data_IF_673577957712
#
_entry.id   IF_673577957712
#
_cell.length_a   1.000
_cell.length_b   1.000
_cell.length_c   1.000
_cell.angle_alpha   90.00
_cell.angle_beta   90.00
_cell.angle_gamma   90.00
#
_symmetry.space_group_name_H-M   'P 1'
#
loop_
_entity.id
_entity.type
_entity.pdbx_description
1 polymer ?
#
# COMPACT_ATOMS: atom_id res chain seq x y z
N UNK A 1 -3.36 14.46 17.57
CA UNK A 1 -3.84 13.06 17.65
C UNK A 1 -4.40 12.48 16.63
N UNK A 2 -4.04 11.46 16.19
CA UNK A 2 -4.77 10.76 14.79
C UNK A 2 -5.86 10.82 14.93
N UNK A 3 -6.98 10.39 13.83
CA UNK A 3 -8.51 10.20 14.03
C UNK A 3 -8.41 8.44 14.47
N UNK A 4 -9.79 8.57 14.62
CA UNK A 4 -10.12 7.10 15.34
C UNK A 4 -10.09 6.24 14.13
N UNK A 5 -9.86 4.94 14.46
CA UNK A 5 -9.75 4.25 13.03
C UNK A 5 -11.50 3.45 12.43
N UNK A 6 -11.67 3.47 11.57
CA UNK A 6 -12.89 2.77 10.79
C UNK A 6 -12.20 1.17 10.24
N UNK A 7 -13.73 0.21 11.10
CA UNK A 7 -13.40 -0.84 10.67
C UNK A 7 -13.95 -1.24 9.36
N UNK A 8 -13.11 -1.82 8.39
CA UNK A 8 -14.03 -2.39 7.29
C UNK A 8 -15.39 -3.49 7.09
N UNK A 9 -15.10 -4.12 8.38
CA UNK A 9 -16.21 -5.32 8.26
C UNK A 9 -16.76 -4.96 9.77
N UNK A 10 -18.22 -5.05 9.45
CA UNK A 10 -19.06 -4.67 10.94
C UNK A 10 -18.88 -6.12 11.78
N UNK A 11 -17.95 -6.73 11.84
CA UNK A 11 -17.58 -8.31 12.49
C UNK A 11 -16.49 -8.66 11.83
N UNK A 12 -15.91 -10.44 12.69
CA UNK A 12 -15.02 -10.65 11.86
C UNK A 12 -14.64 -10.33 10.38
N UNK A 13 -13.53 -9.93 9.83
CA UNK A 13 -13.52 -9.70 8.53
C UNK A 13 -13.51 -11.49 7.89
N UNK A 14 -13.88 -11.67 6.71
CA UNK A 14 -14.25 -12.41 6.14
C UNK A 14 -12.98 -13.48 5.64
N UNK A 15 -12.94 -15.37 6.17
CA UNK A 15 -11.72 -15.93 6.10
C UNK A 15 -10.85 -15.86 6.70
N UNK A 16 -11.08 -14.83 7.55
CA UNK A 16 -10.02 -14.72 9.48
C UNK A 16 -10.96 -14.93 10.20
N UNK A 17 -12.19 -15.50 10.46
CA UNK A 17 -13.22 -15.92 12.22
C UNK A 17 -12.70 -16.38 12.89
N UNK A 18 -11.52 -16.90 12.76
CA UNK A 18 -10.94 -18.06 13.60
C UNK A 18 -9.66 -17.10 14.44
N UNK A 19 -9.32 -16.36 13.54
CA UNK A 19 -8.10 -15.65 14.05
C UNK A 19 -7.79 -15.25 15.39
N UNK A 20 -6.71 -15.11 16.42
CA UNK A 20 -6.82 -15.30 17.82
C UNK A 20 -5.25 -14.05 18.29
N UNK A 21 -4.27 -13.63 16.71
CA UNK A 21 -3.57 -13.20 17.15
C UNK A 21 -4.16 -11.80 17.75
N UNK A 22 -3.28 -11.38 18.71
CA UNK A 22 -3.39 -9.66 19.11
C UNK A 22 -2.30 -8.75 18.53
N UNK A 23 -3.29 -7.67 17.48
CA UNK A 23 -2.35 -7.16 17.25
C UNK A 23 -1.95 -5.76 18.03
N UNK A 24 -0.21 -5.62 17.74
CA UNK A 24 0.75 -5.01 18.66
C UNK A 24 1.43 -4.12 17.71
N UNK A 25 1.54 -3.01 18.22
CA UNK A 25 2.38 -1.66 17.91
C UNK A 25 3.70 -1.64 18.42
N UNK A 26 4.91 -1.60 18.00
CA UNK A 26 6.05 -1.03 18.70
C UNK A 26 7.36 -0.66 17.53
N UNK A 27 8.12 -0.08 18.08
CA UNK A 27 9.55 0.06 17.11
C UNK A 27 10.17 -1.10 17.00
N UNK A 28 10.51 -1.15 15.97
CA UNK A 28 11.83 -2.76 15.81
C UNK A 28 12.67 -2.00 14.99
N UNK A 29 13.76 -2.48 15.71
CA UNK A 29 15.55 -1.48 14.85
C UNK A 29 15.94 -2.35 13.58
N UNK A 30 15.34 -3.72 13.28
CA UNK A 30 15.55 -4.64 11.89
C UNK A 30 15.08 -3.92 10.95
N UNK A 31 13.88 -3.01 11.09
CA UNK A 31 13.49 -1.98 9.97
C UNK A 31 13.26 -0.27 10.21
N UNK A 32 14.13 -0.14 11.25
CA UNK A 32 14.26 1.04 11.95
C UNK A 32 13.04 2.11 11.90
N UNK A 33 11.81 1.48 12.11
CA UNK A 33 10.53 2.12 12.14
C UNK A 33 9.64 1.18 13.18
N UNK A 34 8.38 2.29 13.52
CA UNK A 34 7.23 2.03 13.95
C UNK A 34 6.61 0.57 12.97
N UNK A 35 5.94 -0.51 13.68
CA UNK A 35 5.22 -1.56 12.98
C UNK A 35 3.71 -2.07 13.57
N UNK A 36 3.13 -2.13 12.98
CA UNK A 36 2.02 -2.87 13.21
C UNK A 36 1.36 -4.57 12.91
N UNK A 37 1.30 -5.35 13.57
CA UNK A 37 2.02 -6.52 13.45
C UNK A 37 0.33 -7.04 13.99
N UNK A 38 -0.27 -8.92 13.33
CA UNK A 38 -1.16 -9.31 13.90
C UNK A 38 -1.90 -8.76 13.80
N UNK A 39 -2.43 -8.08 12.31
CA UNK A 39 -3.36 -7.51 11.83
C UNK A 39 -4.60 -8.73 11.74
N UNK A 40 -5.36 -8.78 12.83
CA UNK A 40 -6.88 -9.66 12.29
C UNK A 40 -8.21 -8.40 11.75
N UNK A 41 -8.69 -7.51 12.12
CA UNK A 41 -9.32 -6.63 12.03
C UNK A 41 -9.00 -5.55 11.76
N UNK A 42 -9.11 -5.61 9.68
CA UNK A 42 -8.45 -4.46 9.08
C UNK A 42 -9.38 -3.04 9.39
N UNK A 43 -8.78 -1.84 9.31
CA UNK A 43 -9.13 -0.52 9.67
C UNK A 43 -8.59 0.42 8.64
N UNK A 44 -9.12 1.22 8.73
CA UNK A 44 -8.78 2.61 7.75
C UNK A 44 -8.85 3.51 8.63
N UNK A 45 -7.59 4.54 9.24
CA UNK A 45 -6.98 5.41 9.82
C UNK A 45 -7.03 6.47 8.52
N UNK A 46 -8.51 7.72 8.90
CA UNK A 46 -8.52 9.24 8.07
C UNK A 46 -7.56 9.93 8.72
N UNK A 47 -6.66 10.42 7.49
CA UNK A 47 -5.67 12.02 7.97
C UNK A 47 -6.26 13.08 6.99
N UNK A 48 -6.84 13.66 7.36
CA UNK A 48 -8.14 14.80 6.82
C UNK A 48 -6.77 15.97 6.27
N UNK A 49 -7.09 16.71 4.65
CA UNK A 49 -6.17 17.87 4.40
C UNK A 49 -5.67 18.58 5.72
N UNK A 50 -4.66 19.06 5.75
CA UNK A 50 -3.98 20.13 6.69
C UNK A 50 -4.22 21.70 5.77
N UNK A 51 -4.19 21.54 4.87
CA UNK A 51 -4.63 23.33 4.23
C UNK A 51 -6.06 23.01 4.45
N UNK A 52 -6.27 24.19 5.38
CA UNK A 52 -7.54 24.62 5.27
C UNK A 52 -8.28 25.29 3.62
N UNK A 53 -9.40 24.29 3.18
CA UNK A 53 -10.43 24.70 1.84
C UNK A 53 -9.47 24.32 0.68
N UNK A 54 -8.34 23.38 0.43
CA UNK A 54 -7.57 23.20 -0.30
C UNK A 54 -7.90 21.52 -0.95
N UNK A 55 -8.69 21.29 -0.34
CA UNK A 55 -9.22 19.96 -0.84
C UNK A 55 -10.04 20.01 -2.04
N UNK A 56 -9.58 19.19 -3.41
CA UNK A 56 -10.45 19.45 -4.45
C UNK A 56 -11.17 17.87 -4.68
N UNK A 57 -11.76 17.02 -3.53
CA UNK A 57 -12.27 16.02 -3.67
C UNK A 57 -10.74 14.81 -3.58
N UNK A 58 -9.75 14.91 -3.37
CA UNK A 58 -8.82 13.87 -4.23
C UNK A 58 -8.73 12.84 -2.71
N UNK A 59 -9.08 11.46 -2.83
CA UNK A 59 -8.71 11.02 -1.52
C UNK A 59 -7.38 9.51 -2.04
N UNK A 60 -6.75 9.46 -1.22
CA UNK A 60 -5.93 8.05 -1.56
C UNK A 60 -5.60 7.56 -0.23
N UNK A 61 -6.28 5.84 -0.56
CA UNK A 61 -5.33 4.56 0.70
C UNK A 61 -4.29 4.51 0.21
N UNK A 62 -2.97 4.27 1.64
CA UNK A 62 -1.98 4.20 1.51
C UNK A 62 -2.03 2.86 2.61
N UNK A 63 -1.53 2.01 1.68
CA UNK A 63 -0.92 0.49 2.09
C UNK A 63 0.30 0.23 2.63
N UNK A 64 0.88 0.06 3.47
CA UNK A 64 2.74 0.17 4.30
C UNK A 64 3.03 -1.27 4.17
N UNK A 65 4.08 -1.38 3.58
CA UNK A 65 4.80 -2.82 3.24
C UNK A 65 5.24 -3.23 4.73
N UNK A 66 5.78 -4.69 4.91
CA UNK A 66 6.23 -5.10 5.77
C UNK A 66 5.73 -6.61 5.54
N UNK A 67 6.03 -6.80 4.76
CA UNK A 67 5.97 -8.59 3.88
C UNK A 67 4.96 -9.70 4.74
N UNK A 68 3.51 -8.90 4.54
CA UNK A 68 2.88 -9.29 4.81
C UNK A 68 2.59 -9.69 6.46
N UNK A 69 3.76 -9.41 7.00
CA UNK A 69 4.07 -9.78 8.74
C UNK A 69 3.80 -8.82 9.35
N UNK A 70 4.33 -7.97 8.86
CA UNK A 70 3.79 -6.40 9.57
C UNK A 70 3.80 -5.40 8.77
N UNK A 71 3.46 -3.92 9.27
CA UNK A 71 3.50 -2.83 8.64
C UNK A 71 4.08 -1.83 8.58
N UNK A 72 5.04 -1.52 8.05
CA UNK A 72 5.89 -0.19 8.10
C UNK A 72 4.82 1.34 8.79
N UNK A 73 4.29 1.30 9.84
CA UNK A 73 3.05 2.04 9.36
C UNK A 73 3.17 3.76 9.41
N UNK A 74 4.81 3.72 9.98
CA UNK A 74 4.94 5.21 10.47
C UNK A 74 5.86 5.77 8.64
N UNK A 75 6.65 4.74 8.50
CA UNK A 75 7.25 5.37 7.62
C UNK A 75 7.24 5.06 6.17
N UNK A 76 6.23 4.42 5.38
CA UNK A 76 5.32 4.17 4.83
C UNK A 76 3.67 4.20 4.47
N UNK A 77 3.59 4.68 5.51
CA UNK A 77 1.86 4.70 6.47
C UNK A 77 1.24 6.42 6.55
N UNK A 78 1.60 6.36 7.74
CA UNK A 78 1.18 7.97 8.21
C UNK A 78 2.51 8.56 7.73
N UNK A 79 3.57 8.84 8.03
CA UNK A 79 4.18 9.87 6.84
C UNK A 79 4.07 9.89 5.69
N UNK A 80 3.81 9.27 4.63
CA UNK A 80 3.16 9.47 3.62
C UNK A 80 1.57 10.22 3.48
N UNK A 81 1.14 9.43 4.16
CA UNK A 81 -0.46 10.40 4.50
C UNK A 81 -0.59 11.43 4.95
N UNK A 82 0.50 12.14 5.67
CA UNK A 82 0.84 13.56 6.39
C UNK A 82 1.40 14.02 5.28
N UNK A 83 2.11 13.67 4.81
CA UNK A 83 2.91 14.39 3.05
C UNK A 83 1.82 14.54 2.12
N UNK A 84 1.24 13.78 1.81
CA UNK A 84 -0.69 13.80 0.90
C UNK A 84 -1.38 15.11 1.72
N UNK A 85 -1.72 14.94 2.93
CA UNK A 85 -2.43 15.51 2.99
C UNK A 85 -1.90 17.14 3.75
N UNK A 86 -1.28 17.23 3.51
CA UNK A 86 -0.51 18.68 3.42
C UNK A 86 -0.35 19.65 1.92
N UNK A 87 -0.48 18.69 0.76
CA UNK A 87 -1.09 18.83 -0.51
C UNK A 87 -2.76 18.85 -0.77
N UNK A 88 -3.43 18.75 -0.22
CA UNK A 88 -4.89 18.47 -0.58
C UNK A 88 -5.08 17.45 -0.12
N UNK A 89 -4.70 16.24 -0.21
CA UNK A 89 -5.43 15.00 -0.09
C UNK A 89 -6.17 14.80 1.02
N UNK A 90 -7.24 13.93 1.16
CA UNK A 90 -7.69 12.83 2.03
C UNK A 90 -7.18 11.84 2.14
N UNK A 91 -6.22 11.54 3.33
CA UNK A 91 -5.10 9.93 2.96
C UNK A 91 -6.36 9.10 4.04
N UNK A 92 -5.95 8.03 4.12
CA UNK A 92 -6.16 6.54 4.59
C UNK A 92 -5.35 6.18 4.65
N UNK A 93 -4.78 5.59 5.80
CA UNK A 93 -3.91 4.51 5.99
C UNK A 93 -4.53 3.50 7.10
N UNK A 94 -4.52 2.41 5.56
CA UNK A 94 -4.87 0.98 5.74
C UNK A 94 -4.43 0.30 6.48
N UNK A 95 -4.62 -0.48 7.49
CA UNK A 95 -4.35 -1.64 8.23
C UNK A 95 -4.64 -3.37 7.49
N UNK A 96 -4.20 -3.95 7.09
CA UNK A 96 -4.91 -4.96 6.07
C UNK A 96 -4.36 -5.92 6.84
N UNK A 97 -5.05 -7.28 6.32
CA UNK A 97 -4.67 -8.45 7.61
C UNK A 97 -3.69 -8.91 6.87
N UNK A 98 -2.96 -9.87 8.23
CA UNK A 98 -1.47 -9.95 8.44
C UNK A 98 -1.14 -11.55 8.58
N UNK A 99 -0.20 -11.77 7.75
CA UNK A 99 0.03 -13.52 9.12
C UNK A 99 0.28 -13.53 10.25
N UNK A 100 -0.48 -14.40 11.07
CA UNK A 100 -0.43 -14.32 12.50
C UNK A 100 0.68 -15.03 12.63
N UNK A 101 1.35 -14.18 14.14
CA UNK A 101 2.11 -14.41 14.58
C UNK A 101 2.76 -14.58 16.09
N UNK A 102 3.61 -14.74 16.60
CA UNK A 102 3.69 -14.71 17.89
C UNK A 102 4.63 -12.86 18.54
N UNK A 103 4.67 -12.71 19.56
CA UNK A 103 5.36 -11.37 20.11
C UNK A 103 6.04 -10.21 19.08
N UNK A 104 6.82 -11.19 18.00
CA UNK A 104 7.95 -10.06 17.30
C UNK A 104 7.86 -10.70 16.17
N UNK A 105 6.57 -10.71 15.13
CA UNK A 105 6.66 -11.39 14.17
C UNK A 105 7.19 -10.91 12.72
N UNK A 106 7.45 -9.20 13.01
CA UNK A 106 9.18 -9.04 12.17
C UNK A 106 10.28 -9.93 12.36
N UNK A 107 10.68 -10.05 13.59
CA UNK A 107 12.15 -10.95 14.05
C UNK A 107 12.08 -12.21 13.36
N UNK A 108 10.59 -12.62 13.68
CA UNK A 108 10.01 -13.98 13.09
C UNK A 108 10.20 -14.25 11.86
N UNK A 109 9.99 -13.46 11.20
CA UNK A 109 10.01 -13.53 9.20
C UNK A 109 11.87 -12.94 8.98
N UNK A 110 12.59 -12.28 9.50
CA UNK A 110 13.12 -12.08 9.20
C UNK A 110 14.58 -13.60 9.57
N UNK A 111 13.91 -14.41 10.43
CA UNK A 111 14.76 -15.60 10.58
C UNK A 111 13.70 -16.56 9.98
N UNK A 112 12.55 -16.39 9.68
CA UNK A 112 12.40 -17.80 8.32
C UNK A 112 12.57 -17.29 7.07
N UNK A 113 13.03 -15.79 6.72
CA UNK A 113 13.36 -15.51 5.34
C UNK A 113 14.73 -16.01 5.64
N UNK A 114 15.66 -16.51 6.61
CA UNK A 114 16.89 -17.29 6.26
C UNK A 114 16.74 -18.23 6.17
N UNK A 115 16.23 -18.96 6.91
CA UNK A 115 16.20 -20.63 7.39
C UNK A 115 14.93 -21.16 6.37
N UNK A 116 14.30 -20.87 6.03
CA UNK A 116 13.25 -21.23 5.48
C UNK A 116 12.42 -20.56 4.26
N UNK A 117 13.27 -19.82 3.19
CA UNK A 117 12.61 -19.21 2.49
C UNK A 117 11.08 -19.57 2.12
N UNK A 118 11.13 -20.82 1.68
CA UNK A 118 9.99 -21.21 0.72
C UNK A 118 8.55 -21.42 1.57
N UNK A 119 8.81 -21.53 3.23
CA UNK A 119 7.96 -21.58 4.30
C UNK A 119 7.50 -19.53 4.31
N UNK A 120 8.16 -19.07 4.32
CA UNK A 120 7.92 -17.45 4.53
C UNK A 120 7.02 -16.97 3.55
N UNK A 121 7.73 -17.70 2.04
CA UNK A 121 6.92 -17.29 0.38
C UNK A 121 5.82 -17.94 0.60
N UNK A 122 5.03 -18.94 1.19
CA UNK A 122 3.83 -19.45 1.08
C UNK A 122 3.02 -18.79 1.99
N UNK A 123 3.34 -18.57 3.56
CA UNK A 123 3.03 -17.63 4.01
C UNK A 123 2.24 -16.41 3.92
N UNK A 124 3.02 -15.59 3.07
CA UNK A 124 2.91 -14.24 2.44
C UNK A 124 1.98 -14.91 1.46
N UNK A 125 2.10 -15.76 0.31
CA UNK A 125 1.03 -15.63 -0.42
C UNK A 125 -0.46 -16.28 -0.29
N UNK A 126 -0.68 -17.06 0.72
CA UNK A 126 -1.76 -17.23 1.52
C UNK A 126 -2.37 -16.08 2.28
N UNK A 127 -2.19 -15.37 2.82
CA UNK A 127 -2.91 -13.88 3.61
C UNK A 127 -2.84 -13.24 2.26
N UNK A 128 -2.04 -12.96 0.94
CA UNK A 128 -2.24 -12.17 0.38
C UNK A 128 -3.65 -11.86 -0.16
N UNK A 129 -4.14 -12.51 -0.61
CA UNK A 129 -5.44 -12.22 -1.37
C UNK A 129 -6.34 -11.93 -0.24
N UNK A 130 -6.33 -12.37 1.47
CA UNK A 130 -7.44 -11.96 2.10
C UNK A 130 -6.87 -10.24 2.48
N UNK A 131 -5.89 -9.91 2.30
CA UNK A 131 -5.30 -8.46 2.23
C UNK A 131 -5.42 -7.65 1.33
N UNK A 132 -5.48 -7.72 -0.26
CA UNK A 132 -6.27 -7.81 -0.85
C UNK A 132 -7.85 -7.27 -1.37
N UNK A 133 -8.73 -8.28 -0.57
CA UNK A 133 -9.70 -8.16 -0.21
C UNK A 133 -10.28 -6.83 0.30
N UNK A 134 -9.09 -6.54 1.74
CA UNK A 134 -9.23 -5.46 2.66
C UNK A 134 -9.03 -3.95 1.72
N UNK A 135 -8.12 -4.56 1.07
CA UNK A 135 -7.72 -3.05 0.20
C UNK A 135 -9.07 -2.45 -1.23
N UNK A 136 -10.01 -3.38 -1.53
CA UNK A 136 -10.85 -3.58 -2.35
C UNK A 136 -11.77 -3.40 -1.42
N UNK A 137 -11.86 -3.65 -0.17
CA UNK A 137 -13.24 -3.36 0.78
C UNK A 137 -12.85 -1.71 1.21
N UNK A 138 -11.74 -1.16 1.89
CA UNK A 138 -11.10 0.18 2.26
C UNK A 138 -11.88 1.30 0.77
N UNK A 139 -11.78 0.60 -0.28
CA UNK A 139 -12.18 1.71 -2.16
C UNK A 139 -13.30 1.49 -1.79
N UNK A 140 -14.02 0.88 -1.46
CA UNK A 140 -15.65 0.61 -1.46
C UNK A 140 -15.99 1.95 -0.47
N UNK A 141 -15.74 1.32 0.95
CA UNK A 141 -15.97 1.81 2.19
C UNK A 141 -15.51 3.72 1.93
N UNK A 142 -14.13 4.04 1.42
CA UNK A 142 -14.42 5.46 0.80
C UNK A 142 -15.31 5.96 -0.08
N UNK A 143 -15.37 5.30 -0.79
CA UNK A 143 -16.55 5.84 -2.14
C UNK A 143 -18.16 6.05 -1.74
N UNK A 144 -18.25 4.66 -0.07
CA UNK A 144 -19.67 4.72 0.23
C UNK A 144 -20.09 5.83 1.10
N UNK A 145 -19.15 6.09 1.66
CA UNK A 145 -18.66 7.57 3.07
C UNK A 145 -18.03 8.73 2.52
N UNK A 146 -18.01 9.14 0.89
CA UNK A 146 -17.34 10.34 -0.09
C UNK A 146 -17.80 11.28 0.95
N UNK A 147 -19.53 11.81 0.69
CA UNK A 147 -19.68 12.89 1.27
C UNK A 147 -19.08 13.15 3.03
N UNK A 148 -19.09 11.99 3.55
CA UNK A 148 -18.59 12.31 5.06
C UNK A 148 -17.26 12.68 5.16
N UNK A 149 -16.43 11.99 4.09
CA UNK A 149 -15.03 12.72 4.35
C UNK A 149 -14.52 13.78 3.17
N UNK A 150 -15.58 14.06 2.56
CA UNK A 150 -15.74 15.63 1.56
C UNK A 150 -14.71 15.54 0.35
N UNK A 151 -14.63 13.78 0.12
CA UNK A 151 -14.22 13.95 -1.42
C UNK A 151 -15.10 13.23 -2.22
N UNK A 152 -14.38 13.11 -3.66
CA UNK A 152 -15.30 12.72 -5.12
C UNK A 152 -15.07 11.18 -4.80
N UNK A 153 -16.17 10.67 -4.97
CA UNK A 153 -16.18 9.17 -5.25
C UNK A 153 -15.22 8.80 -6.45
N UNK A 154 -14.96 9.60 -7.40
CA UNK A 154 -14.27 9.22 -8.69
C UNK A 154 -12.69 9.60 -8.35
N UNK A 155 -12.36 9.93 -7.28
CA UNK A 155 -11.22 10.50 -7.82
C UNK A 155 -10.48 9.63 -6.42
N UNK A 156 -10.35 8.52 -6.24
CA UNK A 156 -10.34 7.30 -5.12
C UNK A 156 -9.01 6.67 -5.85
N UNK A 157 -7.59 7.34 -5.16
CA UNK A 157 -6.07 6.63 -5.51
C UNK A 157 -5.40 5.47 -4.28
N UNK A 158 -5.10 4.64 -4.95
CA UNK A 158 -4.36 3.68 -3.92
C UNK A 158 -2.84 3.72 -3.96
N UNK A 159 -1.89 3.94 -3.08
CA UNK A 159 -0.74 3.80 -2.80
C UNK A 159 -0.04 2.70 -2.04
N UNK A 160 1.11 2.16 -2.50
CA UNK A 160 1.02 0.99 -1.33
C UNK A 160 2.51 0.47 -1.57
N UNK A 161 3.38 0.14 -0.45
CA UNK A 161 4.40 -0.13 -0.67
C UNK A 161 5.30 -1.56 -0.50
N UNK A 162 5.52 -2.31 -1.34
CA UNK A 162 6.46 -3.62 -1.40
C UNK A 162 5.35 -4.54 -1.07
N UNK A 163 4.68 -5.18 0.38
CA UNK A 163 3.71 -6.31 0.01
C UNK A 163 2.01 -5.22 0.47
N UNK A 164 2.47 -3.72 0.36
CA UNK A 164 1.22 -3.21 0.22
C UNK A 164 1.38 -2.80 -1.20
N UNK A 165 2.02 -2.60 -1.91
CA UNK A 165 2.30 -2.58 -3.26
C UNK A 165 1.49 -3.84 -3.78
N UNK A 166 1.83 -4.81 -3.54
CA UNK A 166 1.11 -6.10 -3.91
C UNK A 166 -0.41 -5.90 -3.63
N UNK A 167 -1.01 -5.68 -2.93
CA UNK A 167 -2.25 -5.40 -2.06
C UNK A 167 -2.61 -4.27 -3.25
N UNK A 168 -2.24 -3.15 -3.24
CA UNK A 168 -2.53 -2.32 -4.54
C UNK A 168 -2.98 -2.48 -6.01
N UNK A 169 -1.88 -3.38 -6.45
CA UNK A 169 -1.99 -3.93 -7.67
C UNK A 169 -3.44 -5.24 -7.58
N UNK A 170 -3.67 -5.83 -6.56
CA UNK A 170 -5.03 -6.66 -6.63
C UNK A 170 -5.93 -6.02 -6.36
N UNK A 171 -5.87 -4.90 -5.96
CA UNK A 171 -6.84 -3.87 -6.25
C UNK A 171 -7.09 -3.16 -7.25
N UNK A 172 -6.13 -2.65 -8.34
CA UNK A 172 -6.09 -1.97 -9.31
C UNK A 172 -6.48 -3.37 -10.80
N UNK A 173 -6.22 -4.33 -10.40
CA UNK A 173 -6.59 -6.01 -10.82
C UNK A 173 -7.89 -6.29 -10.57
N UNK A 174 -8.99 -6.00 -9.82
CA UNK A 174 -9.74 -6.50 -9.31
C UNK A 174 -11.08 -6.31 -10.48
N UNK A 175 -11.13 -7.80 -10.57
CA UNK A 175 -12.68 -7.62 -11.52
C UNK A 175 -14.18 -7.13 -10.95
N UNK A 176 -13.98 -6.87 -9.77
CA UNK A 176 -14.68 -5.60 -9.15
C UNK A 176 -14.77 -3.84 -9.92
N UNK A 177 -15.32 -3.81 -10.80
CA UNK A 177 -14.67 -2.05 -11.39
C UNK A 177 -15.19 -1.39 -10.12
N UNK A 178 -15.99 -1.20 -8.78
CA UNK A 178 -16.15 -0.74 -8.28
C UNK A 178 -15.19 -0.41 -7.01
N UNK A 179 -14.58 -1.35 -6.85
CA UNK A 179 -13.32 -1.84 -6.21
C UNK A 179 -12.05 -1.25 -6.47
N UNK A 180 -12.30 -1.03 -7.71
CA UNK A 180 -10.73 -0.33 -8.88
C UNK A 180 -10.33 0.75 -8.39
N UNK A 181 -9.52 1.58 -7.93
CA UNK A 181 -9.14 2.81 -7.89
C UNK A 181 -9.08 3.45 -9.28
N UNK A 182 -9.18 4.83 -8.80
CA UNK A 182 -8.92 5.72 -10.32
C UNK A 182 -7.71 6.02 -10.84
N UNK A 183 -6.74 6.13 -9.77
CA UNK A 183 -5.05 5.90 -9.95
C UNK A 183 -4.05 4.70 -9.46
N UNK A 184 -3.22 4.01 -9.62
CA UNK A 184 -2.12 3.26 -8.45
C UNK A 184 -0.99 3.80 -8.68
N UNK A 185 -0.77 3.67 -7.52
CA UNK A 185 1.20 3.67 -7.48
C UNK A 185 1.63 2.74 -6.43
N UNK A 186 2.17 1.27 -7.32
CA UNK A 186 3.11 0.34 -6.60
C UNK A 186 3.94 0.35 -6.02
N UNK A 187 5.09 1.34 -5.03
CA UNK A 187 6.40 1.52 -4.94
C UNK A 187 7.13 -0.11 -4.74
N UNK A 188 8.00 -0.10 -4.97
CA UNK A 188 8.80 -1.11 -4.98
C UNK A 188 8.14 -2.37 -4.67
N UNK A 189 6.71 -2.37 -5.48
CA UNK A 189 5.71 -3.88 -5.36
C UNK A 189 6.43 -4.90 -5.67
N UNK A 190 6.21 -6.17 -5.04
CA UNK A 190 5.93 -7.30 -5.58
C UNK A 190 5.15 -7.91 -6.47
N UNK A 191 5.12 -8.74 -7.84
CA UNK A 191 3.85 -9.06 -8.71
C UNK A 191 3.47 -10.83 -8.11
N UNK A 192 4.58 -11.24 -6.82
CA UNK A 192 3.87 -12.24 -6.76
C UNK A 192 2.74 -12.72 -6.28
N UNK A 193 2.24 -13.86 -6.92
CA UNK A 193 1.00 -14.62 -6.59
C UNK A 193 -0.37 -13.42 -7.11
N UNK A 194 -0.25 -12.96 -8.35
CA UNK A 194 -1.03 -12.15 -8.97
C UNK A 194 -0.71 -11.82 -10.20
N UNK A 195 -1.29 -12.11 -11.11
CA UNK A 195 -1.87 -12.28 -12.78
C UNK A 195 -1.48 -10.66 -13.17
N UNK A 196 -0.53 -10.25 -13.48
CA UNK A 196 -0.63 -8.68 -13.92
C UNK A 196 -0.24 -8.61 -15.63
N UNK A 197 -0.64 -9.70 -16.38
CA UNK A 197 -0.19 -10.01 -17.82
C UNK A 197 -1.10 -9.15 -18.48
N UNK A 198 -2.28 -9.17 -18.14
CA UNK A 198 -3.57 -8.33 -19.08
C UNK A 198 -4.54 -7.31 -17.62
N UNK A 199 -4.18 -5.96 -17.47
CA UNK A 199 -4.99 -5.07 -16.77
C UNK A 199 -6.43 -4.86 -17.42
N UNK A 200 -7.39 -5.40 -16.26
CA UNK A 200 -8.78 -5.53 -16.55
C UNK A 200 -8.94 -4.09 -17.38
N UNK A 201 -10.22 -4.20 -18.26
CA UNK A 201 -11.01 -2.47 -18.81
C UNK A 201 -11.47 -1.56 -18.05
N UNK A 202 -10.50 -0.82 -18.45
CA UNK A 202 -10.64 0.63 -17.18
C UNK A 202 -10.28 0.53 -15.58
N UNK A 203 -8.71 0.32 -16.00
CA UNK A 203 -7.82 -0.05 -14.45
C UNK A 203 -7.13 1.69 -14.95
N UNK A 204 -6.67 2.14 -14.08
CA UNK A 204 -6.46 3.38 -13.90
C UNK A 204 -4.84 3.60 -14.29
N UNK A 205 -4.29 4.88 -14.43
CA UNK A 205 -3.48 5.28 -14.54
C UNK A 205 -1.95 4.59 -13.31
N UNK A 206 -1.02 3.99 -14.14
CA UNK A 206 -0.03 3.62 -12.71
C UNK A 206 1.01 4.84 -12.31
N UNK A 207 1.47 4.83 -11.26
CA UNK A 207 2.95 5.59 -11.25
C UNK A 207 3.88 4.43 -10.24
N UNK A 208 5.00 4.03 -10.68
CA UNK A 208 5.81 3.61 -10.16
C UNK A 208 7.32 3.84 -9.69
N UNK A 209 7.58 3.42 -8.33
CA UNK A 209 9.13 3.88 -8.26
C UNK A 209 9.86 2.73 -7.22
N UNK A 210 11.23 2.65 -7.89
CA UNK A 210 11.77 1.66 -7.60
C UNK A 210 13.33 1.95 -7.33
N UNK A 211 14.25 0.99 -6.50
CA UNK A 211 15.42 1.64 -6.28
C UNK A 211 16.28 -0.08 -6.95
N UNK A 212 17.22 0.57 -7.75
CA UNK A 212 17.84 -0.50 -8.42
C UNK A 212 18.80 -1.47 -7.83
N UNK A 213 19.26 -0.96 -6.79
CA UNK A 213 19.85 -1.61 -5.45
C UNK A 213 19.03 -2.23 -4.64
N UNK A 214 17.51 -2.26 -4.72
CA UNK A 214 16.84 -3.15 -4.08
C UNK A 214 17.56 -4.83 -4.04
N UNK A 215 17.28 -5.07 -2.64
CA UNK A 215 17.94 -6.22 -1.70
C UNK A 215 17.17 -7.47 -2.22
N UNK A 216 16.28 -6.90 -2.23
CA UNK A 216 15.13 -8.26 -3.07
C UNK A 216 14.78 -8.31 -4.31
N UNK A 217 15.40 -7.32 -4.93
CA UNK A 217 15.37 -7.87 -6.72
C UNK A 217 14.30 -7.09 -7.50
N UNK A 218 13.15 -6.40 -6.69
CA UNK A 218 11.91 -5.97 -6.89
C UNK A 218 11.94 -4.86 -7.96
N UNK A 219 13.11 -4.24 -8.56
CA UNK A 219 13.21 -3.85 -9.69
C UNK A 219 12.53 -4.67 -11.22
N UNK A 220 13.23 -5.44 -11.11
CA UNK A 220 12.21 -6.67 -12.51
C UNK A 220 11.13 -6.58 -12.09
N UNK A 221 10.22 -6.77 -11.10
CA UNK A 221 8.42 -6.86 -11.12
C UNK A 221 8.18 -5.17 -11.24
N UNK A 222 9.03 -3.81 -11.24
CA UNK A 222 8.39 -2.80 -11.39
C UNK A 222 8.43 -2.14 -13.09
N UNK A 223 9.98 -3.06 -13.44
CA UNK A 223 10.01 -2.40 -15.11
C UNK A 223 9.03 -3.47 -15.74
N UNK A 224 8.62 -5.09 -15.45
CA UNK A 224 7.20 -5.69 -15.85
C UNK A 224 6.35 -4.82 -16.08
N UNK A 225 5.88 -4.62 -15.24
CA UNK A 225 4.58 -3.53 -15.12
C UNK A 225 4.61 -2.46 -15.50
N UNK A 226 5.59 -1.69 -15.64
CA UNK A 226 5.41 -0.62 -16.88
C UNK A 226 5.42 -1.05 -18.04
N UNK A 227 5.91 -2.11 -18.46
CA UNK A 227 5.94 -2.86 -19.51
C UNK A 227 4.34 -3.14 -19.78
N UNK A 228 3.76 -4.02 -19.08
CA UNK A 228 2.18 -4.45 -18.76
C UNK A 228 1.11 -3.16 -19.45
N UNK A 229 1.45 -2.64 -18.68
CA UNK A 229 0.32 -1.25 -18.85
C UNK A 229 0.98 -0.48 -19.53
N UNK A 230 1.67 0.03 -20.62
CA UNK A 230 1.78 -0.16 -21.63
C UNK A 230 1.64 -0.54 -22.51
N UNK A 231 1.58 -1.84 -22.83
CA UNK A 231 1.25 -2.92 -23.67
C UNK A 231 -0.22 -2.77 -24.12
N UNK A 232 -0.74 -2.36 -22.57
CA UNK A 232 -2.50 -1.98 -22.46
C UNK A 232 -3.30 -1.08 -23.12
N UNK A 233 -1.43 -0.25 -23.38
CA UNK A 233 -2.12 1.34 -23.74
C UNK A 233 -2.81 2.15 -22.58
N UNK A 234 -2.25 1.72 -21.40
CA UNK A 234 -2.78 3.01 -20.56
C UNK A 234 -1.41 3.14 -19.50
N UNK A 235 -1.86 4.83 -18.83
CA UNK A 235 -0.86 5.76 -19.07
C UNK A 235 0.05 5.34 -17.52
N UNK A 236 1.11 5.09 -17.55
CA UNK A 236 2.53 4.73 -16.62
C UNK A 236 3.70 5.45 -16.52
N UNK A 237 4.21 5.66 -15.60
CA UNK A 237 5.55 6.71 -15.34
C UNK A 237 6.52 5.11 -14.39
N UNK A 238 7.43 5.65 -14.20
CA UNK A 238 8.44 4.72 -13.69
C UNK A 238 9.71 5.42 -13.61
N UNK A 239 9.81 5.72 -11.93
CA UNK A 239 11.63 6.09 -11.60
C UNK A 239 11.88 4.91 -10.93
N UNK A 240 13.02 4.51 -11.87
CA UNK A 240 13.96 3.79 -11.32
C UNK A 240 15.41 4.66 -10.48
N UNK A 241 15.66 4.58 -9.55
CA UNK A 241 16.66 4.92 -8.47
C UNK A 241 17.74 4.32 -8.77
N UNK A 242 19.22 5.11 -8.77
CA UNK A 242 20.52 4.14 -8.94
C UNK A 242 20.31 3.16 -7.59
N UNK A 243 20.10 4.27 -6.35
CA UNK A 243 20.30 3.83 -5.00
C UNK A 243 18.93 4.27 -4.23
N UNK A 244 18.87 3.47 -3.47
CA UNK A 244 17.60 4.24 -2.03
C UNK A 244 17.39 2.68 -1.28
N UNK A 245 17.87 1.10 -1.69
CA UNK A 245 17.39 0.18 -1.14
C UNK A 245 16.29 -0.14 -1.48
N UNK A 246 15.66 -1.29 -0.65
CA UNK A 246 14.40 -1.87 -0.55
C UNK A 246 13.89 -0.79 0.85
N UNK A 247 12.30 -0.66 1.07
CA UNK A 247 12.09 0.11 2.07
C UNK A 247 11.98 1.71 2.09
N UNK A 248 12.75 1.98 1.25
CA UNK A 248 13.25 3.61 1.33
C UNK A 248 11.97 4.94 1.97
N UNK A 249 10.73 4.48 1.46
CA UNK A 249 9.53 5.32 1.85
C UNK A 249 9.86 6.12 1.79
N UNK A 250 9.18 7.20 3.48
CA UNK A 250 9.42 8.09 3.61
C UNK A 250 10.64 8.51 4.36
N UNK A 251 11.88 7.35 4.32
CA UNK A 251 13.05 8.21 5.41
C UNK A 251 13.96 9.06 4.06
N UNK A 252 14.76 10.00 5.42
CA UNK A 252 15.52 10.47 4.73
C UNK A 252 17.40 9.54 4.09
N UNK A 253 17.03 9.74 3.17
CA UNK A 253 18.52 9.01 2.94
C UNK A 253 19.50 9.64 2.76
N UNK A 254 19.22 11.15 2.20
CA UNK A 254 20.44 11.91 1.76
C UNK A 254 20.22 11.59 -0.50
N UNK A 255 19.66 10.75 -0.85
CA UNK A 255 19.54 10.14 -1.51
C UNK A 255 18.21 10.55 -3.03
N UNK A 256 18.59 10.48 -4.39
CA UNK A 256 17.21 10.86 -4.95
C UNK A 256 16.14 10.26 -4.90
N UNK A 257 16.20 9.23 -4.52
CA UNK A 257 15.16 8.30 -3.66
C UNK A 257 14.18 9.42 -2.80
N UNK A 258 14.41 9.65 -1.88
CA UNK A 258 13.85 10.67 -1.14
C UNK A 258 12.81 11.71 -2.14
N UNK A 259 13.11 11.78 -2.67
CA UNK A 259 12.16 13.22 -3.77
C UNK A 259 10.94 11.87 -4.13
N UNK A 260 11.12 10.79 -4.49
CA UNK A 260 9.82 10.12 -4.92
C UNK A 260 8.33 10.69 -4.71
N UNK A 261 8.28 10.70 -3.61
CA UNK A 261 6.73 11.35 -3.49
C UNK A 261 6.53 12.84 -4.21
N UNK A 262 7.22 13.68 -4.33
CA UNK A 262 7.63 14.68 -4.84
C UNK A 262 7.05 14.54 -6.92
N UNK A 263 8.16 12.64 -7.00
CA UNK A 263 7.44 12.86 -8.53
C UNK A 263 6.01 12.55 -8.67
N UNK A 264 5.80 11.60 -7.57
CA UNK A 264 4.38 11.62 -7.60
C UNK A 264 3.30 12.40 -8.01
N UNK A 265 3.64 13.62 -6.84
CA UNK A 265 2.57 14.44 -7.11
C UNK A 265 2.67 15.49 -8.15
N UNK A 266 3.96 15.29 -9.18
CA UNK A 266 3.87 15.89 -10.11
C UNK A 266 3.40 15.37 -11.10
N UNK A 267 3.45 13.55 -11.70
CA UNK A 267 2.70 13.15 -11.94
C UNK A 267 1.33 13.43 -11.61
N UNK A 268 0.66 12.98 -10.70
CA UNK A 268 -0.96 13.25 -10.74
C UNK A 268 -0.85 14.36 -11.02
N UNK A 269 -0.64 15.17 -10.20
CA UNK A 269 -0.85 16.98 -11.36
C UNK A 269 -0.97 16.73 -12.91
N UNK A 270 -0.52 16.38 -13.23
CA UNK A 270 -0.42 15.78 -14.70
C UNK A 270 -1.16 14.78 -15.40
N UNK A 271 -2.20 14.32 -14.51
CA UNK A 271 -3.49 13.38 -14.97
C UNK A 271 -4.35 14.13 -15.10
N UNK A 272 -5.11 15.12 -14.81
CA UNK A 272 -5.77 16.73 -15.14
C UNK A 272 -6.81 16.06 -13.97
#
# INVERSE_FOLDING_TARGET
MRAAPIHLYDGPAPGSEGWTGVERQYFTELWDTEVVTNVSAPTLVPVPPTAAGQGDGQAVIVAPGGGFHGLSIDSEGFAVADRLAAVGFTAFVLKYRLVQGGDDTVAELVETMTTDLERALDDMIAVAPLAGADGEEAVRLVRRRAEEFSVDPSKVGFVGFSAGGNVALRVACSSDAAARPDFVAPIYATTRGIDVREPPAGTGPMFLAVATDDSLGLTRDSVELYQRWRAAGLPVELHAYARGGHGFGMRVQHLPSDTWIDRFLDWHAALG
#
